data_IF_671594993604
#
_entry.id   IF_671594993604
#
_cell.length_a   1.000
_cell.length_b   1.000
_cell.length_c   1.000
_cell.angle_alpha   90.00
_cell.angle_beta   90.00
_cell.angle_gamma   90.00
#
_symmetry.space_group_name_H-M   'P 1'
#
loop_
_entity.id
_entity.type
_entity.pdbx_description
1 polymer ?
#
# COMPACT_ATOMS: atom_id res chain seq x y z
N UNK A 1 -5.68 18.86 -9.07
CA UNK A 1 -5.88 17.33 -7.88
C UNK A 1 -5.36 18.26 -6.48
N UNK A 2 -6.93 18.33 -5.99
CA UNK A 2 -6.99 18.31 -4.80
C UNK A 2 -7.24 17.99 -3.62
N UNK A 3 -6.28 16.63 -3.27
CA UNK A 3 -6.78 16.02 -2.03
C UNK A 3 -6.50 16.21 -0.66
N UNK A 4 -7.46 16.41 0.22
CA UNK A 4 -7.05 16.96 1.55
C UNK A 4 -6.81 15.71 2.46
N UNK A 5 -5.02 16.26 2.47
CA UNK A 5 -4.36 15.04 3.42
C UNK A 5 -4.80 15.37 5.27
N UNK A 6 -5.19 14.53 5.96
CA UNK A 6 -5.27 14.58 7.01
C UNK A 6 -4.12 14.17 7.80
N UNK A 7 -3.42 13.58 7.51
CA UNK A 7 -1.91 13.37 8.19
C UNK A 7 -0.48 12.56 7.36
N UNK A 8 0.07 13.68 7.43
CA UNK A 8 1.55 13.38 6.97
C UNK A 8 2.97 12.52 7.46
N UNK A 9 3.30 11.65 7.17
CA UNK A 9 4.48 11.51 8.31
C UNK A 9 5.81 11.63 7.29
N UNK A 10 6.48 12.16 6.65
CA UNK A 10 7.57 12.02 6.14
C UNK A 10 9.14 11.53 7.11
N UNK A 11 8.93 10.73 8.11
CA UNK A 11 10.53 10.48 8.45
C UNK A 11 10.21 9.04 9.02
N UNK A 12 9.30 8.25 8.23
CA UNK A 12 9.67 6.16 8.27
C UNK A 12 10.93 6.57 7.71
N UNK A 13 11.73 5.55 8.09
CA UNK A 13 12.97 4.92 8.13
C UNK A 13 12.86 4.33 6.62
N UNK A 14 11.98 4.03 5.88
CA UNK A 14 11.58 3.66 4.56
C UNK A 14 11.01 4.85 3.56
N UNK A 15 10.76 5.73 4.37
CA UNK A 15 10.31 6.78 3.14
C UNK A 15 9.20 8.20 4.00
N UNK A 16 8.00 7.43 3.71
CA UNK A 16 7.00 8.22 4.32
C UNK A 16 5.57 8.02 3.44
N UNK A 17 4.26 8.59 4.20
CA UNK A 17 2.71 8.11 3.81
C UNK A 17 1.89 9.29 3.80
N UNK A 18 1.35 9.55 2.97
CA UNK A 18 0.35 10.81 3.09
C UNK A 18 -1.32 10.29 3.56
N UNK A 19 -2.01 10.70 4.24
CA UNK A 19 -3.17 9.77 4.88
C UNK A 19 -4.29 11.02 3.81
N UNK A 20 -5.23 10.31 2.99
CA UNK A 20 -5.93 11.31 2.34
C UNK A 20 -7.71 10.83 2.99
N UNK A 21 -8.05 12.25 2.85
CA UNK A 21 -9.49 11.79 3.34
C UNK A 21 -10.60 10.97 2.90
N UNK A 22 -10.88 10.41 3.46
CA UNK A 22 -12.20 9.21 3.23
C UNK A 22 -13.07 9.56 2.44
N UNK A 23 -13.47 10.32 2.55
CA UNK A 23 -14.69 11.67 1.73
C UNK A 23 -14.17 11.54 0.42
N UNK A 24 -12.99 11.84 -0.50
CA UNK A 24 -12.03 11.60 -1.40
C UNK A 24 -11.97 10.07 -1.91
N UNK A 25 -12.41 9.11 -1.33
CA UNK A 25 -11.75 7.98 -1.79
C UNK A 25 -12.40 7.26 -3.13
N UNK A 26 -13.39 7.97 -3.57
CA UNK A 26 -13.74 7.71 -4.54
C UNK A 26 -13.09 7.98 -6.10
N UNK A 27 -12.80 9.81 -5.90
CA UNK A 27 -11.87 10.09 -6.47
C UNK A 27 -10.47 10.43 -6.72
N UNK A 28 -10.13 9.48 -5.37
CA UNK A 28 -8.68 8.64 -5.51
C UNK A 28 -8.60 8.15 -6.08
N UNK A 29 -9.45 7.03 -6.14
CA UNK A 29 -9.29 5.75 -6.71
C UNK A 29 -9.79 5.73 -8.47
N UNK A 30 -10.38 7.08 -8.68
CA UNK A 30 -10.50 7.42 -10.34
C UNK A 30 -9.52 8.12 -10.72
N UNK A 31 -8.65 8.31 -9.52
CA UNK A 31 -7.47 9.25 -10.13
C UNK A 31 -6.62 8.30 -10.38
N UNK A 32 -6.03 7.60 -9.61
CA UNK A 32 -4.77 6.99 -9.47
C UNK A 32 -5.19 5.56 -10.28
N UNK A 33 -6.27 5.04 -10.69
CA UNK A 33 -6.26 3.48 -10.67
C UNK A 33 -7.11 3.49 -12.24
N UNK A 34 -6.14 2.87 -13.37
CA UNK A 34 -6.94 3.26 -14.53
C UNK A 34 -7.57 1.93 -15.14
N UNK A 35 -7.88 0.91 -14.22
CA UNK A 35 -8.34 -0.31 -14.78
C UNK A 35 -9.75 -0.49 -13.03
N UNK A 36 -10.45 0.48 -13.20
CA UNK A 36 -11.24 0.68 -12.10
C UNK A 36 -12.48 -0.42 -12.05
N UNK A 37 -12.60 -1.32 -13.03
CA UNK A 37 -13.97 -1.99 -13.34
C UNK A 37 -13.39 -3.28 -12.87
N UNK A 38 -12.27 -3.34 -12.97
CA UNK A 38 -11.59 -4.95 -12.71
C UNK A 38 -11.82 -5.10 -11.03
N UNK A 39 -11.96 -4.20 -10.58
CA UNK A 39 -12.49 -4.18 -8.97
C UNK A 39 -13.88 -3.76 -8.71
N UNK A 40 -13.99 -5.02 -7.59
CA UNK A 40 -15.56 -4.79 -7.25
C UNK A 40 -15.38 -3.50 -5.89
N UNK A 41 -15.43 -2.45 -6.24
CA UNK A 41 -15.26 -2.00 -4.98
C UNK A 41 -16.66 -1.03 -4.68
N UNK A 42 -16.70 -1.21 -3.49
CA UNK A 42 -17.69 -0.12 -2.37
C UNK A 42 -17.39 0.72 -1.94
N UNK A 43 -17.79 1.87 -2.29
CA UNK A 43 -17.33 3.23 -1.88
C UNK A 43 -17.82 3.81 -0.37
N UNK A 44 -18.78 3.14 -0.20
CA UNK A 44 -19.89 3.68 0.83
C UNK A 44 -18.89 3.09 1.93
N UNK A 45 -18.03 1.97 1.98
CA UNK A 45 -16.85 1.53 3.00
C UNK A 45 -15.74 2.53 3.62
N UNK A 46 -15.59 1.85 4.16
CA UNK A 46 -13.98 3.00 4.32
C UNK A 46 -13.18 2.34 3.61
N UNK A 47 -12.13 3.25 2.71
CA UNK A 47 -11.03 2.16 2.20
C UNK A 47 -9.88 2.99 2.33
N UNK A 48 -9.43 3.40 3.28
CA UNK A 48 -8.22 4.45 4.22
C UNK A 48 -7.16 4.49 2.72
N UNK A 49 -7.90 5.42 1.88
CA UNK A 49 -7.06 6.01 0.76
C UNK A 49 -5.49 6.51 1.19
N UNK A 50 -4.41 6.17 0.72
CA UNK A 50 -3.31 6.32 0.86
C UNK A 50 -2.01 6.66 -0.14
N UNK A 51 -0.61 7.61 -0.22
CA UNK A 51 -0.30 7.75 -0.97
C UNK A 51 1.25 7.19 -0.34
N UNK A 52 2.14 5.96 -0.54
CA UNK A 52 3.40 5.65 0.33
C UNK A 52 4.65 6.87 -0.49
N UNK A 53 5.79 6.98 -0.22
CA UNK A 53 6.58 7.34 -0.35
C UNK A 53 7.90 6.69 -0.35
N UNK A 54 8.03 6.13 -1.16
CA UNK A 54 9.74 5.23 -0.94
C UNK A 54 10.67 5.65 -1.14
N UNK A 55 11.65 5.73 0.06
CA UNK A 55 13.28 6.64 -0.57
C UNK A 55 14.09 5.32 -1.72
N UNK A 56 15.06 5.31 -2.08
CA UNK A 56 15.79 4.57 -2.95
C UNK A 56 16.15 3.63 -2.34
N UNK A 57 16.26 2.40 -2.68
CA UNK A 57 16.62 1.05 -2.26
C UNK A 57 16.40 0.59 -0.73
N UNK A 58 15.70 1.63 -0.09
CA UNK A 58 14.79 1.06 1.23
C UNK A 58 13.62 0.29 0.93
N UNK A 59 13.52 -0.80 1.56
CA UNK A 59 12.01 -1.37 1.73
C UNK A 59 11.43 -1.62 3.19
N UNK A 60 9.92 -1.91 2.99
CA UNK A 60 9.18 -2.00 3.79
C UNK A 60 9.62 -3.34 4.39
N UNK A 61 8.86 -3.95 5.98
CA UNK A 61 9.11 -5.08 5.93
C UNK A 61 8.23 -6.09 5.73
N UNK A 62 9.23 -7.28 5.73
CA UNK A 62 8.61 -8.82 4.99
C UNK A 62 6.95 -8.81 5.85
N UNK A 63 5.74 -8.83 6.00
CA UNK A 63 5.04 -8.31 6.52
C UNK A 63 3.42 -9.14 5.77
N UNK A 64 2.74 -9.27 6.48
CA UNK A 64 1.21 -9.56 6.15
C UNK A 64 -0.37 -8.83 7.34
N UNK A 65 -1.25 -8.95 6.35
CA UNK A 65 -2.02 -8.42 7.54
C UNK A 65 -3.61 -9.64 7.90
N UNK A 66 -4.18 -9.17 8.73
CA UNK A 66 -5.64 -9.89 8.96
C UNK A 66 -6.83 -9.86 8.87
N UNK A 67 -6.81 -8.19 8.16
CA UNK A 67 -7.75 -7.54 8.76
C UNK A 67 -8.05 -6.93 7.32
N UNK A 68 -7.49 -6.72 6.23
CA UNK A 68 -7.55 -6.28 4.71
C UNK A 68 -6.79 -6.80 4.00
N UNK A 69 -6.77 -6.26 2.47
CA UNK A 69 -6.40 -6.87 1.29
C UNK A 69 -5.82 -5.02 0.94
N UNK A 70 -5.22 -4.99 0.14
CA UNK A 70 -4.18 -3.60 -0.47
C UNK A 70 -4.41 -3.57 -2.10
N UNK A 71 -4.79 -2.96 -2.44
CA UNK A 71 -4.58 -2.33 -3.61
C UNK A 71 -3.82 -1.34 -3.99
N UNK A 72 -2.31 -1.51 -4.60
CA UNK A 72 -1.51 -0.54 -4.96
C UNK A 72 -1.62 -0.06 -6.36
N UNK A 73 -1.53 1.18 -6.83
CA UNK A 73 -1.34 2.01 -8.27
C UNK A 73 0.30 2.38 -7.88
N UNK A 74 1.04 2.08 -8.84
CA UNK A 74 2.10 3.12 -8.90
C UNK A 74 1.95 4.40 -9.56
N UNK A 75 2.46 5.50 -9.08
CA UNK A 75 1.89 6.72 -9.68
C UNK A 75 3.29 7.50 -9.84
N UNK A 76 4.74 7.43 -9.43
CA UNK A 76 5.86 7.66 -10.49
C UNK A 76 6.79 6.68 -9.79
N UNK A 77 7.63 6.38 -10.77
CA UNK A 77 9.14 5.69 -10.63
C UNK A 77 8.58 4.29 -10.85
N UNK A 78 9.30 3.84 -10.06
CA UNK A 78 9.91 1.97 -10.55
C UNK A 78 9.97 1.36 -8.91
N UNK A 79 9.11 0.17 -8.47
CA UNK A 79 8.90 -0.56 -7.23
C UNK A 79 9.34 -1.81 -7.51
N UNK A 80 9.97 -2.50 -6.56
CA UNK A 80 10.34 -3.83 -6.80
C UNK A 80 9.19 -4.71 -5.39
N UNK A 81 8.09 -5.38 -5.84
CA UNK A 81 7.22 -6.15 -4.88
C UNK A 81 7.70 -7.79 -5.12
N UNK A 82 7.72 -7.98 -3.69
CA UNK A 82 7.96 -9.77 -3.00
C UNK A 82 6.72 -10.36 -2.79
N UNK A 83 5.91 -11.01 -2.39
CA UNK A 83 4.58 -11.90 -2.65
C UNK A 83 4.92 -13.44 -2.17
N UNK A 84 4.44 -13.65 -1.15
CA UNK A 84 4.37 -14.80 -0.95
C UNK A 84 2.76 -15.42 -0.06
N UNK A 85 2.51 -16.67 -0.26
CA UNK A 85 1.54 -17.13 0.70
C UNK A 85 2.43 -18.07 1.75
N UNK A 86 3.16 -17.78 2.31
CA UNK A 86 4.04 -18.35 3.27
C UNK A 86 4.84 -17.31 3.70
N UNK A 87 5.93 -17.72 4.55
CA UNK A 87 6.79 -16.96 5.46
C UNK A 87 7.72 -16.67 4.79
N UNK A 88 8.11 -17.44 4.05
CA UNK A 88 9.41 -16.79 2.77
C UNK A 88 9.00 -16.13 1.84
N UNK A 89 10.03 -15.52 1.70
CA UNK A 89 10.12 -14.36 0.48
C UNK A 89 10.09 -14.73 -0.95
N UNK A 90 9.18 -14.72 -1.78
CA UNK A 90 9.38 -14.88 -2.99
C UNK A 90 10.03 -13.66 -3.56
N UNK A 91 10.38 -13.94 -5.48
CA UNK A 91 11.43 -13.30 -6.09
C UNK A 91 10.83 -11.92 -6.40
N UNK A 92 11.40 -10.72 -6.15
CA UNK A 92 10.63 -9.43 -6.24
C UNK A 92 10.15 -9.71 -8.20
N UNK A 93 9.17 -8.48 -8.07
CA UNK A 93 8.67 -8.17 -9.50
C UNK A 93 9.01 -6.91 -9.44
N UNK A 94 8.91 -6.26 -10.83
CA UNK A 94 9.23 -4.86 -10.91
C UNK A 94 7.43 -4.19 -11.51
N UNK A 95 7.43 -3.38 -10.99
CA UNK A 95 6.31 -2.26 -11.29
C UNK A 95 6.94 -0.98 -11.40
N UNK A 96 6.12 -0.60 -12.28
CA UNK A 96 6.68 0.52 -12.92
C UNK A 96 5.39 1.71 -12.84
N UNK A 97 5.53 3.38 -13.04
CA UNK A 97 4.50 3.89 -13.12
C UNK A 97 3.65 3.45 -13.82
N UNK A 98 1.93 3.61 -13.42
CA UNK A 98 0.55 3.16 -13.63
C UNK A 98 0.55 1.49 -13.59
N UNK A 99 1.40 1.03 -13.27
CA UNK A 99 0.98 -0.82 -12.80
C UNK A 99 0.56 -0.95 -11.41
N UNK A 100 -0.92 -1.65 -11.70
CA UNK A 100 -1.45 -1.83 -10.35
C UNK A 100 -1.18 -3.39 -9.33
N UNK A 101 -1.90 -3.79 -8.71
CA UNK A 101 -1.53 -5.10 -8.02
C UNK A 101 -2.27 -5.11 -6.64
N UNK A 102 -3.02 -5.99 -6.09
CA UNK A 102 -3.67 -6.55 -5.11
C UNK A 102 -2.82 -7.43 -4.21
N UNK A 103 -3.13 -7.32 -3.18
CA UNK A 103 -2.17 -7.93 -2.16
C UNK A 103 -3.62 -8.44 -1.08
N UNK A 104 -3.92 -9.78 -1.63
CA UNK A 104 -4.96 -10.32 -0.71
C UNK A 104 -4.43 -10.37 0.44
N UNK A 105 -5.64 -10.80 1.35
CA UNK A 105 -5.28 -10.73 3.48
C UNK A 105 -4.60 -11.76 3.67
N UNK A 106 -3.89 -11.30 4.15
CA UNK A 106 -2.86 -12.59 4.97
C UNK A 106 -1.44 -13.49 3.91
N UNK A 107 -1.69 -12.47 2.51
CA UNK A 107 -0.35 -12.52 2.04
C UNK A 107 0.76 -11.79 2.20
N UNK A 108 1.59 -12.67 2.84
CA UNK A 108 2.97 -11.84 3.25
C UNK A 108 3.77 -10.75 1.57
N UNK A 109 4.10 -9.84 1.55
CA UNK A 109 4.86 -8.84 0.95
C UNK A 109 5.33 -7.82 1.50
N UNK A 110 6.19 -7.32 0.48
CA UNK A 110 7.19 -6.40 0.78
C UNK A 110 7.33 -5.61 -0.19
N UNK A 111 7.36 -3.82 -0.02
CA UNK A 111 7.80 -3.42 -1.41
C UNK A 111 9.45 -2.76 -0.84
N UNK A 112 10.26 -2.47 -2.05
CA UNK A 112 11.99 -1.88 -1.90
C UNK A 112 11.53 -0.87 -3.25
N UNK A 113 12.09 0.42 -2.62
CA UNK A 113 12.49 1.44 -3.81
C UNK A 113 13.31 0.84 -4.59
N UNK A 114 13.80 1.48 -5.93
CA UNK A 114 14.55 1.21 -6.92
C UNK A 114 16.00 2.84 -7.04
N UNK A 115 16.31 3.42 -7.77
CA UNK A 115 17.09 4.17 -7.77
C UNK A 115 16.87 5.44 -7.58
N UNK A 116 15.57 5.66 -7.67
CA UNK A 116 15.10 7.11 -7.06
C UNK A 116 14.00 6.92 -6.59
N UNK A 117 13.30 8.00 -5.77
CA UNK A 117 11.78 7.44 -4.93
C UNK A 117 10.80 7.53 -5.85
N UNK A 118 9.80 6.14 -5.13
CA UNK A 118 8.68 6.23 -6.47
C UNK A 118 7.55 6.55 -5.22
N UNK A 119 6.15 6.91 -5.69
CA UNK A 119 5.03 7.21 -5.29
C UNK A 119 4.08 6.06 -5.74
N UNK A 120 3.21 5.94 -4.30
CA UNK A 120 2.41 4.62 -4.54
C UNK A 120 1.25 5.37 -4.07
N UNK A 121 0.23 4.92 -4.87
CA UNK A 121 -1.15 5.07 -4.65
C UNK A 121 -1.78 3.34 -4.09
N UNK A 122 -2.12 3.85 -2.46
CA UNK A 122 -2.56 2.29 -1.88
C UNK A 122 -4.41 2.64 -1.20
N UNK A 123 -5.11 1.61 -1.30
CA UNK A 123 -6.18 1.66 -0.62
C UNK A 123 -6.40 0.15 -0.17
N UNK A 124 -6.94 0.35 1.01
CA UNK A 124 -7.37 -1.08 1.61
C UNK A 124 -9.00 -1.01 1.74
N UNK A 125 -9.39 -2.94 1.64
CA UNK A 125 -10.18 -3.26 1.06
C UNK A 125 -10.70 -4.09 2.87
N UNK A 126 -11.45 -3.34 4.13
CA UNK A 126 -11.58 -4.28 5.07
C UNK A 126 -12.27 -4.94 4.74
N UNK A 127 -11.99 -6.63 5.50
CA UNK A 127 -12.12 -7.84 5.42
C UNK A 127 -12.85 -7.69 6.97
N UNK A 128 -13.11 -7.07 7.98
CA UNK A 128 -13.67 -7.28 8.51
C UNK A 128 -14.49 -6.40 9.32
N UNK A 129 -15.77 -5.98 9.12
CA UNK A 129 -16.78 -5.12 9.15
C UNK A 129 -17.22 -4.51 10.31
N UNK A 130 -16.81 -5.05 11.25
CA UNK A 130 -17.07 -4.56 12.98
C UNK A 130 -15.81 -4.11 13.31
N UNK A 131 -14.58 -5.16 12.68
CA UNK A 131 -13.28 -4.47 13.49
C UNK A 131 -12.29 -4.22 11.95
N UNK A 132 -12.26 -2.90 11.60
CA UNK A 132 -11.69 -2.72 10.42
C UNK A 132 -10.10 -2.48 10.88
N UNK A 133 -9.23 -2.85 9.68
CA UNK A 133 -7.64 -2.61 10.14
C UNK A 133 -7.32 -1.50 10.17
N UNK A 134 -6.52 -1.61 10.89
CA UNK A 134 -5.50 -0.07 11.50
C UNK A 134 -4.08 -0.27 11.12
N UNK A 135 -3.40 0.48 11.81
CA UNK A 135 -1.92 0.53 11.66
C UNK A 135 -1.23 -0.87 12.35
N UNK A 136 -2.15 -1.23 13.52
CA UNK A 136 -1.62 -2.34 14.48
C UNK A 136 -2.04 -3.53 13.71
N UNK A 137 -2.78 -4.22 12.82
CA UNK A 137 -2.97 -4.64 12.02
C UNK A 137 -1.59 -5.53 10.72
N UNK A 138 -0.82 -5.24 11.69
CA UNK A 138 0.26 -6.14 10.67
C UNK A 138 1.22 -7.37 11.70
N UNK A 139 1.37 -8.47 11.08
CA UNK A 139 2.64 -8.91 11.35
C UNK A 139 4.21 -8.68 10.57
N UNK A 140 5.12 -8.25 11.23
CA UNK A 140 5.97 -8.30 10.83
C UNK A 140 7.61 -9.55 11.19
N UNK A 141 7.87 -10.16 9.80
CA UNK A 141 8.27 -11.26 9.79
C UNK A 141 9.81 -11.11 9.52
N UNK A 142 10.36 -10.29 8.73
CA UNK A 142 11.27 -9.58 8.67
C UNK A 142 11.51 -8.33 8.95
N UNK A 143 12.53 -7.30 9.09
CA UNK A 143 12.50 -5.71 9.18
C UNK A 143 13.94 -5.03 9.32
N UNK A 144 14.42 -4.66 7.97
CA UNK A 144 15.85 -3.59 7.81
C UNK A 144 15.66 -2.75 9.20
N UNK A 145 14.65 -2.52 9.85
CA UNK A 145 14.79 -1.33 10.90
C UNK A 145 14.47 -1.64 12.04
N UNK A 146 14.09 -3.05 12.42
CA UNK A 146 14.19 -3.61 13.71
C UNK A 146 12.98 -3.48 14.73
N UNK A 147 11.70 -2.71 13.58
CA UNK A 147 10.69 -2.77 14.34
C UNK A 147 9.84 -4.02 14.88
N UNK A 148 8.94 -3.59 15.97
CA UNK A 148 7.75 -4.71 15.77
C UNK A 148 6.54 -4.86 15.42
#
# INVERSE_FOLDING_TARGET
NNFKILEEDLNRPWGGFLVIDELQSKKFFEFFYKKTSEYNIDFSNKLSPKILIINPYKRLSWQYHKRRSEIWSVIKGNILVSMSENDNEGDYIKLKAKDQIEIGKKIRHRIKGTDDYSLVAEIWIHTHKNNPSDENDIIRLQDDFNRN
#
